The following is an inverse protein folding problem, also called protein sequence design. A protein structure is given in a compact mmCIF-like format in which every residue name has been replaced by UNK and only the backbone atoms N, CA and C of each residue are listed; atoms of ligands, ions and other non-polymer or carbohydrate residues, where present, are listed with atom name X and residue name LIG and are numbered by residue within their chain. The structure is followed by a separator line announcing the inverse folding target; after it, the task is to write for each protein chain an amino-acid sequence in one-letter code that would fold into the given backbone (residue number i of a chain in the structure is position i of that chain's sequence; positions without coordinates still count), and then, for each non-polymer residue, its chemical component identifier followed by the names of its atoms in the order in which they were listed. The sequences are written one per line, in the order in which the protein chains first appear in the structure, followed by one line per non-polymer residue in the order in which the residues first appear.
data_IF_975014041604
#
_entry.id   IF_975014041604
#
_cell.length_a   1.000
_cell.length_b   1.000
_cell.length_c   1.000
_cell.angle_alpha   90.00
_cell.angle_beta   90.00
_cell.angle_gamma   90.00
#
_symmetry.space_group_name_H-M   'P 1'
#
loop_
_entity.id
_entity.type
_entity.pdbx_description
1 polymer ?
#
# COMPACT_ATOMS: atom_id res chain seq x y z
N UNK A 1 -11.49 1.28 19.08
CA UNK A 1 -12.16 1.69 17.98
C UNK A 1 -14.05 2.13 18.45
N UNK A 2 -14.28 2.48 19.17
CA UNK A 2 -15.39 3.52 19.14
C UNK A 2 -15.37 4.58 20.00
N UNK A 3 -14.86 4.88 21.42
CA UNK A 3 -14.26 5.77 21.88
C UNK A 3 -13.57 6.57 21.30
N UNK A 4 -12.79 6.03 20.38
CA UNK A 4 -11.34 7.51 20.14
C UNK A 4 -12.49 8.64 19.00
N UNK A 5 -13.54 8.08 18.52
CA UNK A 5 -14.22 9.27 18.36
C UNK A 5 -14.99 10.16 18.77
N UNK A 6 -14.66 9.83 20.29
CA UNK A 6 -15.26 10.39 21.64
C UNK A 6 -14.55 11.61 22.16
N UNK A 7 -13.18 12.01 21.68
CA UNK A 7 -12.25 12.02 22.39
C UNK A 7 -11.98 13.46 21.75
N UNK A 8 -12.20 13.55 20.24
CA UNK A 8 -11.71 14.79 19.19
C UNK A 8 -12.70 15.93 19.92
N UNK A 9 -13.91 15.59 20.64
CA UNK A 9 -15.06 16.66 21.37
C UNK A 9 -14.36 17.28 22.01
N UNK A 10 -13.32 16.59 22.84
CA UNK A 10 -12.83 17.77 24.11
C UNK A 10 -11.84 18.62 23.59
N UNK A 11 -11.58 19.46 22.94
CA UNK A 11 -10.64 20.17 22.51
C UNK A 11 -11.58 21.93 22.46
N UNK A 12 -11.79 22.23 23.26
CA UNK A 12 -12.40 23.54 23.54
C UNK A 12 -12.31 23.91 24.68
N UNK A 13 -10.84 24.95 24.11
CA UNK A 13 -9.99 25.96 25.01
C UNK A 13 -9.05 26.82 24.28
N UNK A 14 -8.75 28.02 24.58
CA UNK A 14 -7.92 28.66 24.21
C UNK A 14 -7.09 28.66 22.73
N UNK A 15 -7.81 30.51 22.55
CA UNK A 15 -6.88 31.58 21.61
C UNK A 15 -6.34 31.11 19.95
N UNK A 16 -7.15 31.56 19.13
CA UNK A 16 -7.00 33.16 18.51
C UNK A 16 -5.82 33.37 17.67
N UNK A 17 -6.02 33.22 16.80
CA UNK A 17 -5.33 33.76 15.29
C UNK A 17 -6.22 34.82 14.81
N UNK A 18 -6.42 36.16 14.92
CA UNK A 18 -6.62 37.57 14.34
C UNK A 18 -6.17 37.18 12.85
N UNK A 19 -7.36 37.31 11.75
CA UNK A 19 -6.96 37.01 10.48
C UNK A 19 -7.84 39.24 9.88
N UNK A 20 -7.18 39.94 9.77
CA UNK A 20 -7.12 41.05 9.42
C UNK A 20 -7.08 41.37 7.90
N UNK A 21 -7.88 42.48 7.11
CA UNK A 21 -9.41 42.31 6.21
C UNK A 21 -8.59 42.78 4.87
N UNK A 22 -9.66 42.42 3.48
CA UNK A 22 -9.77 43.23 2.77
C UNK A 22 -10.36 42.64 1.63
N UNK A 23 -11.81 42.05 1.41
CA UNK A 23 -12.62 42.99 -0.11
C UNK A 23 -12.25 42.76 -1.19
N UNK A 24 -13.19 41.90 -1.81
CA UNK A 24 -14.46 42.57 -2.76
C UNK A 24 -15.52 41.33 -2.88
N UNK A 25 -16.73 41.92 -2.99
CA UNK A 25 -18.13 40.94 -3.33
C UNK A 25 -18.08 40.89 -4.27
N UNK A 26 -18.85 39.83 -5.04
CA UNK A 26 -20.56 39.95 -5.24
C UNK A 26 -21.12 38.71 -5.41
N UNK A 27 -22.24 38.78 -5.15
CA UNK A 27 -23.88 37.80 -5.49
C UNK A 27 -23.77 36.62 -4.57
N UNK A 28 -25.39 36.97 -4.19
CA UNK A 28 -26.29 36.54 -3.57
C UNK A 28 -26.77 35.01 -4.62
N UNK A 29 -26.68 34.27 -4.15
CA UNK A 29 -27.31 32.66 -4.56
C UNK A 29 -27.89 31.95 -3.20
N UNK A 30 -29.39 31.98 -3.58
CA UNK A 30 -30.35 31.60 -2.15
C UNK A 30 -29.88 29.78 -2.48
N UNK A 31 -29.59 29.77 -1.08
CA UNK A 31 -29.03 27.94 -1.23
C UNK A 31 -30.23 27.53 -0.37
N UNK A 32 -30.74 25.96 -1.52
CA UNK A 32 -31.50 24.79 -0.63
C UNK A 32 -31.08 24.55 0.23
N UNK A 33 -32.07 24.29 0.94
CA UNK A 33 -32.10 23.80 2.58
C UNK A 33 -31.90 22.17 2.40
N UNK A 34 -30.57 21.84 3.21
CA UNK A 34 -30.76 20.05 3.62
C UNK A 34 -31.25 19.13 3.21
N UNK A 35 -30.48 18.36 1.81
CA UNK A 35 -30.52 17.05 1.76
C UNK A 35 -29.21 16.36 2.86
N UNK A 36 -29.55 15.64 3.43
CA UNK A 36 -28.57 14.84 4.14
C UNK A 36 -27.97 13.75 3.04
N UNK A 37 -26.90 14.64 2.65
CA UNK A 37 -26.20 13.79 1.98
C UNK A 37 -24.97 12.24 2.25
N UNK A 38 -26.02 11.06 2.22
CA UNK A 38 -25.43 10.06 2.45
C UNK A 38 -24.20 9.68 1.64
N UNK A 39 -22.98 9.75 2.32
CA UNK A 39 -21.91 9.29 1.30
C UNK A 39 -21.56 7.91 0.64
N UNK A 40 -21.81 7.74 -0.01
CA UNK A 40 -21.42 6.28 -0.72
C UNK A 40 -20.62 5.56 -0.41
N UNK A 41 -20.13 4.26 -0.45
CA UNK A 41 -19.52 3.27 0.00
C UNK A 41 -18.41 3.19 -0.80
N UNK A 42 -16.84 3.44 -0.89
CA UNK A 42 -16.01 3.67 -1.56
C UNK A 42 -15.37 2.45 -2.38
N UNK A 43 -15.20 2.08 -3.40
CA UNK A 43 -14.89 0.96 -3.96
C UNK A 43 -13.18 1.14 -4.10
N UNK A 44 -12.50 0.00 -4.52
CA UNK A 44 -11.33 0.08 -4.15
C UNK A 44 -10.41 0.36 -5.13
N UNK A 45 -11.18 1.26 -6.37
CA UNK A 45 -10.43 2.04 -7.59
C UNK A 45 -10.52 3.44 -6.34
N UNK A 46 -11.47 3.33 -5.95
CA UNK A 46 -11.90 5.30 -5.41
C UNK A 46 -10.45 5.37 -4.36
N UNK A 47 -11.19 4.31 -3.66
CA UNK A 47 -9.71 4.14 -1.89
C UNK A 47 -8.52 4.33 -2.32
N UNK A 48 -8.35 3.67 -3.71
CA UNK A 48 -6.54 3.90 -4.06
C UNK A 48 -6.42 5.22 -4.74
N UNK A 49 -7.46 5.76 -5.46
CA UNK A 49 -7.38 7.05 -6.04
C UNK A 49 -7.27 8.05 -4.81
N UNK A 50 -8.17 7.95 -3.84
CA UNK A 50 -7.79 8.80 -2.43
C UNK A 50 -6.74 8.66 -1.68
N UNK A 51 -5.96 7.36 -1.29
CA UNK A 51 -4.94 7.49 -0.69
C UNK A 51 -3.92 7.66 -1.72
N UNK A 52 -3.92 8.14 -2.90
CA UNK A 52 -2.92 8.35 -3.84
C UNK A 52 -2.81 10.14 -3.68
N UNK A 53 -3.68 10.65 -4.13
CA UNK A 53 -4.22 11.81 -3.56
C UNK A 53 -3.84 12.78 -2.38
N UNK A 54 -4.47 11.90 -1.40
CA UNK A 54 -3.64 12.48 0.11
C UNK A 54 -2.16 12.11 0.14
N UNK A 55 -1.55 11.07 -0.25
CA UNK A 55 0.05 11.06 -0.34
C UNK A 55 0.46 12.54 -0.83
N UNK A 56 0.22 12.40 -2.44
CA UNK A 56 0.83 13.60 -2.90
C UNK A 56 0.33 14.83 -1.96
N UNK A 57 -0.68 15.17 -1.68
CA UNK A 57 -1.07 16.40 -0.84
C UNK A 57 -0.12 16.34 0.70
N UNK A 58 0.22 15.10 1.42
CA UNK A 58 1.21 14.91 1.87
C UNK A 58 2.70 15.71 2.01
N UNK A 59 2.99 14.81 1.12
CA UNK A 59 4.39 15.15 0.14
C UNK A 59 4.76 16.90 0.23
N UNK A 60 3.71 17.84 -0.59
CA UNK A 60 3.54 18.99 -0.69
C UNK A 60 3.24 19.78 0.99
N UNK A 61 2.89 19.44 1.31
CA UNK A 61 2.37 19.90 2.74
C UNK A 61 3.47 19.83 3.81
N UNK A 62 4.58 18.49 3.58
CA UNK A 62 5.59 18.46 4.60
C UNK A 62 6.99 19.23 3.86
N UNK A 63 7.10 19.43 2.59
CA UNK A 63 7.70 20.54 2.20
C UNK A 63 7.83 21.88 2.12
N UNK A 64 6.66 22.40 2.09
CA UNK A 64 5.93 23.67 2.94
C UNK A 64 6.50 23.99 4.41
N UNK A 65 5.86 22.47 5.24
CA UNK A 65 6.73 22.43 6.42
C UNK A 65 7.52 23.07 6.81
N UNK A 66 9.17 22.13 5.90
CA UNK A 66 10.25 22.00 5.56
C UNK A 66 10.58 23.63 5.24
N UNK A 67 10.30 23.89 4.03
CA UNK A 67 10.94 25.56 4.36
C UNK A 67 9.97 26.70 5.17
N UNK A 68 8.94 26.52 5.85
CA UNK A 68 8.54 27.24 6.75
C UNK A 68 8.89 27.28 8.31
N UNK A 69 9.87 25.95 7.92
CA UNK A 69 10.50 25.75 9.42
C UNK A 69 9.11 25.22 10.38
N UNK A 70 8.61 24.65 10.29
CA UNK A 70 6.80 24.35 10.38
C UNK A 70 7.09 23.02 10.88
N UNK A 71 6.35 22.33 12.37
CA UNK A 71 6.20 20.97 12.42
C UNK A 71 5.47 20.04 11.26
N UNK A 72 5.97 19.14 11.62
CA UNK A 72 5.23 17.47 10.48
C UNK A 72 4.46 17.62 10.84
N UNK A 73 3.16 17.22 10.68
CA UNK A 73 1.82 16.53 11.06
C UNK A 73 2.10 14.96 10.39
N UNK A 74 1.41 13.90 11.56
CA UNK A 74 1.06 12.20 10.82
C UNK A 74 0.05 12.13 9.53
N UNK A 75 0.52 11.62 9.18
CA UNK A 75 -0.78 11.10 8.04
C UNK A 75 -1.86 11.14 8.32
N UNK A 76 -2.44 10.76 9.79
CA UNK A 76 -3.58 10.49 10.06
C UNK A 76 -4.20 12.46 10.35
N UNK A 77 -3.42 13.10 11.08
CA UNK A 77 -3.57 14.20 11.36
C UNK A 77 -4.24 14.97 10.07
N UNK A 78 -3.07 14.88 9.03
CA UNK A 78 -2.97 15.26 7.30
C UNK A 78 -4.34 14.86 6.85
N UNK A 79 -5.02 13.77 6.47
CA UNK A 79 -6.00 13.49 6.42
C UNK A 79 -7.30 14.69 6.74
N UNK A 80 -7.44 15.17 7.91
CA UNK A 80 -8.45 15.68 8.26
C UNK A 80 -7.68 17.19 7.80
N UNK A 81 -6.72 17.85 7.38
CA UNK A 81 -6.22 18.84 6.67
C UNK A 81 -6.29 19.08 5.10
N UNK A 82 -6.34 18.00 4.18
CA UNK A 82 -6.41 17.59 3.19
C UNK A 82 -8.00 17.38 3.03
N UNK A 83 -8.76 17.12 3.59
CA UNK A 83 -10.36 16.90 3.42
C UNK A 83 -10.80 18.22 3.96
N UNK A 84 -10.51 18.88 4.84
CA UNK A 84 -10.20 20.59 5.43
C UNK A 84 -10.78 21.28 4.04
N UNK A 85 -9.01 21.03 3.34
CA UNK A 85 -9.23 22.13 1.89
C UNK A 85 -9.87 22.05 1.21
N UNK A 86 -10.62 20.10 0.68
CA UNK A 86 -11.29 20.08 0.11
C UNK A 86 -12.75 20.58 0.07
N UNK A 87 -13.45 20.31 1.45
CA UNK A 87 -15.14 20.47 1.73
C UNK A 87 -15.46 21.39 2.71
N UNK A 88 -14.20 21.86 3.57
CA UNK A 88 -14.41 23.44 4.37
C UNK A 88 -15.70 22.54 5.43
N UNK A 89 -16.58 21.96 5.57
CA UNK A 89 -17.58 21.87 6.69
C UNK A 89 -17.29 20.48 7.21
N UNK A 90 -16.54 20.35 8.51
CA UNK A 90 -16.80 19.56 9.51
C UNK A 90 -17.03 18.34 9.70
N UNK A 91 -18.96 18.36 9.54
CA UNK A 91 -19.65 17.21 9.29
C UNK A 91 -19.40 16.89 8.21
N UNK A 92 -18.82 16.96 7.40
CA UNK A 92 -18.15 16.68 5.92
C UNK A 92 -17.03 15.45 5.95
N UNK A 93 -15.97 16.40 6.18
CA UNK A 93 -14.95 15.72 6.82
C UNK A 93 -15.05 14.46 8.12
N UNK A 94 -16.03 14.62 8.53
CA UNK A 94 -16.02 13.42 9.48
C UNK A 94 -16.34 12.06 9.23
N UNK A 95 -17.48 12.44 7.77
CA UNK A 95 -18.37 11.21 7.53
C UNK A 95 -17.27 11.05 6.44
N UNK A 96 -16.65 11.64 5.59
CA UNK A 96 -15.50 11.55 4.58
C UNK A 96 -14.14 10.16 5.03
N UNK A 97 -13.68 10.87 6.15
CA UNK A 97 -12.72 10.30 6.98
C UNK A 97 -13.42 8.74 7.69
N UNK A 98 -14.44 8.51 8.22
CA UNK A 98 -14.97 7.12 8.38
C UNK A 98 -15.47 6.29 7.22
N UNK A 99 -15.98 6.79 6.16
CA UNK A 99 -15.88 6.47 4.28
C UNK A 99 -14.48 5.81 4.54
N UNK A 100 -13.12 6.65 4.28
CA UNK A 100 -12.14 6.04 4.23
C UNK A 100 -11.63 4.74 5.41
N UNK A 101 -11.79 5.11 6.36
CA UNK A 101 -11.43 3.68 7.32
C UNK A 101 -12.11 2.81 7.57
N UNK A 102 -13.32 2.70 7.30
CA UNK A 102 -14.26 1.60 6.93
C UNK A 102 -13.30 0.47 5.54
N UNK A 103 -13.30 1.92 4.19
CA UNK A 103 -12.93 1.28 3.37
C UNK A 103 -11.59 0.66 3.18
N UNK A 104 -10.58 1.10 4.14
CA UNK A 104 -9.42 0.57 4.45
C UNK A 104 -9.31 -0.91 5.16
N UNK A 105 -10.36 -0.73 6.17
CA UNK A 105 -10.97 -1.95 7.15
C UNK A 105 -11.59 -3.31 6.14
N UNK A 106 -11.53 -2.81 5.14
CA UNK A 106 -12.45 -3.36 3.96
C UNK A 106 -11.53 -4.24 3.17
N UNK A 107 -10.64 -3.42 2.77
CA UNK A 107 -10.10 -3.95 1.69
C UNK A 107 -8.08 -3.76 1.58
N UNK A 108 -7.86 -3.79 2.81
CA UNK A 108 -6.19 -4.46 3.28
C UNK A 108 -5.78 -5.85 3.39
N UNK A 109 -6.99 -6.66 3.53
CA UNK A 109 -6.80 -8.04 3.47
C UNK A 109 -6.12 -8.19 1.97
N UNK A 110 -7.06 -8.11 1.41
CA UNK A 110 -6.46 -7.70 -0.38
C UNK A 110 -5.71 -7.31 -1.53
N UNK A 111 -5.28 -5.98 -0.67
CA UNK A 111 -4.75 -5.05 -1.15
C UNK A 111 -3.54 -4.52 -0.61
N UNK A 112 -2.24 -4.99 -0.60
CA UNK A 112 -1.25 -3.96 -0.14
C UNK A 112 -1.28 -2.96 0.00
N UNK A 113 -1.33 -2.01 -0.75
CA UNK A 113 -1.17 -0.49 -0.54
C UNK A 113 -2.12 -0.23 0.53
N UNK A 114 -3.65 -0.58 0.31
CA UNK A 114 -4.80 -0.16 1.51
C UNK A 114 -3.78 -0.71 2.67
N UNK A 115 -3.08 -1.56 2.87
CA UNK A 115 -3.04 -2.48 3.63
C UNK A 115 -1.80 -1.27 4.74
N UNK A 116 -0.58 -1.04 3.58
CA UNK A 116 0.49 -0.15 4.81
C UNK A 116 -0.35 1.46 4.62
N UNK A 117 -0.65 2.00 3.90
CA UNK A 117 -1.67 3.18 3.99
C UNK A 117 -2.66 2.76 5.60
N UNK A 118 -3.16 1.84 6.05
CA UNK A 118 -3.80 1.38 6.84
C UNK A 118 -2.93 1.96 8.50
N UNK A 119 -1.46 0.97 8.46
CA UNK A 119 -0.53 0.87 9.41
C UNK A 119 -0.09 2.34 9.37
N UNK A 120 0.05 2.74 8.24
CA UNK A 120 0.71 4.63 8.76
C UNK A 120 -0.39 5.31 9.34
N UNK A 121 -1.48 5.15 8.79
CA UNK A 121 -2.45 5.95 9.71
C UNK A 121 -2.88 5.42 10.87
N UNK A 122 -2.57 3.90 11.70
CA UNK A 122 -2.14 3.78 13.29
C UNK A 122 -0.81 4.33 13.46
N UNK A 123 -0.06 4.76 13.49
CA UNK A 123 1.57 4.84 13.68
C UNK A 123 1.85 3.61 13.98
N UNK A 124 1.93 2.62 12.83
CA UNK A 124 2.24 1.32 13.59
C UNK A 124 3.51 0.95 11.94
N UNK A 125 3.61 1.55 11.55
CA UNK A 125 4.76 1.51 10.07
C UNK A 125 5.19 3.42 9.42
N UNK A 126 6.12 3.75 9.33
CA UNK A 126 6.05 4.87 9.17
C UNK A 126 6.09 5.10 7.95
N UNK A 127 5.82 6.87 7.42
CA UNK A 127 5.10 7.48 6.05
C UNK A 127 6.17 6.73 4.66
N UNK A 128 7.29 6.86 5.71
CA UNK A 128 8.53 6.46 3.95
C UNK A 128 8.56 5.27 3.47
N UNK A 129 7.72 4.35 4.14
CA UNK A 129 7.96 2.62 3.99
C UNK A 129 7.28 2.44 2.74
N UNK A 130 6.11 3.89 2.11
CA UNK A 130 5.66 3.79 0.37
C UNK A 130 6.44 3.66 -0.63
N UNK A 131 7.51 4.69 0.24
CA UNK A 131 9.11 4.38 -1.06
C UNK A 131 9.72 3.08 -0.85
N UNK A 132 9.66 2.15 0.06
CA UNK A 132 10.38 0.76 0.02
C UNK A 132 9.14 0.22 -0.94
N UNK A 133 7.66 0.34 -0.47
CA UNK A 133 7.07 -0.51 -1.33
C UNK A 133 7.02 -0.60 -2.95
N UNK A 134 7.33 1.15 -3.51
CA UNK A 134 7.17 1.59 -5.27
C UNK A 134 8.59 0.83 -5.21
N UNK A 135 9.93 1.04 -4.48
CA UNK A 135 11.31 0.15 -5.48
C UNK A 135 10.98 -1.07 -5.35
N UNK A 136 10.57 -2.12 -3.90
CA UNK A 136 10.17 -3.59 -4.74
C UNK A 136 9.07 -3.75 -5.81
N UNK A 137 7.95 -2.81 -6.49
CA UNK A 137 7.47 -2.79 -7.50
C UNK A 137 8.02 -2.37 -8.59
N UNK A 138 9.01 -1.72 -8.96
CA UNK A 138 10.30 -1.33 -9.45
C UNK A 138 11.04 -2.72 -10.10
N UNK A 139 11.97 -2.98 -8.71
CA UNK A 139 13.00 -3.41 -8.94
C UNK A 139 12.33 -5.46 -9.58
N UNK A 140 11.01 -5.87 -8.92
CA UNK A 140 10.29 -6.73 -9.67
C UNK A 140 9.71 -6.69 -10.89
N UNK A 141 9.34 -6.09 -11.71
CA UNK A 141 9.13 -5.51 -13.04
C UNK A 141 10.48 -5.41 -14.09
N UNK A 142 11.61 -4.79 -13.43
CA UNK A 142 12.68 -4.73 -13.90
C UNK A 142 13.36 -6.15 -13.90
N UNK A 143 13.73 -7.04 -13.08
CA UNK A 143 14.11 -7.96 -12.91
C UNK A 143 13.53 -9.24 -14.16
N UNK A 144 11.90 -9.05 -14.48
CA UNK A 144 11.33 -9.82 -15.07
C UNK A 144 11.58 -9.34 -16.32
N UNK A 145 11.92 -7.94 -16.83
CA UNK A 145 12.66 -7.60 -18.31
C UNK A 145 13.78 -8.25 -18.22
N UNK A 146 14.44 -8.14 -17.32
CA UNK A 146 15.91 -8.86 -17.74
C UNK A 146 15.88 -10.04 -17.64
N UNK A 147 15.03 -10.88 -17.68
CA UNK A 147 14.75 -12.40 -17.66
C UNK A 147 14.37 -12.47 -18.85
N UNK A 148 13.39 -11.40 -19.49
CA UNK A 148 12.71 -11.83 -20.89
C UNK A 148 13.66 -11.28 -21.79
N UNK A 149 14.78 -10.58 -21.69
CA UNK A 149 15.43 -9.79 -22.25
C UNK A 149 16.78 -11.46 -22.55
N UNK A 150 17.53 -11.81 -21.44
CA UNK A 150 18.04 -12.68 -21.35
C UNK A 150 17.65 -14.17 -22.17
N UNK A 151 16.39 -14.47 -21.96
CA UNK A 151 15.60 -15.48 -23.16
C UNK A 151 15.40 -15.16 -24.35
N UNK A 152 15.34 -14.26 -24.73
CA UNK A 152 15.00 -13.32 -26.40
C UNK A 152 16.55 -12.29 -26.92
N UNK A 153 17.71 -12.77 -26.52
CA UNK A 153 19.06 -11.67 -26.65
C UNK A 153 18.43 -10.95 -28.25
N UNK A 154 17.76 -11.68 -29.47
CA UNK A 154 18.01 -10.77 -30.83
C UNK A 154 16.59 -10.24 -30.67
N UNK A 155 15.82 -10.22 -29.61
CA UNK A 155 14.59 -9.23 -29.88
C UNK A 155 14.63 -7.70 -29.58
N UNK A 156 13.94 -6.99 -29.94
CA UNK A 156 14.30 -5.19 -29.84
C UNK A 156 13.69 -5.35 -28.34
N UNK A 157 13.81 -4.15 -27.46
CA UNK A 157 13.27 -3.74 -26.66
C UNK A 157 11.83 -3.52 -26.69
N UNK A 158 11.14 -2.81 -27.83
CA UNK A 158 9.73 -2.78 -27.95
C UNK A 158 8.76 -4.38 -27.88
N UNK A 159 9.70 -5.40 -28.49
CA UNK A 159 9.45 -6.66 -28.19
C UNK A 159 8.79 -7.23 -27.04
N UNK A 160 10.48 -6.91 -26.08
CA UNK A 160 10.57 -7.29 -24.63
C UNK A 160 9.37 -6.63 -24.08
N UNK A 161 9.06 -5.07 -24.13
CA UNK A 161 8.45 -4.74 -23.21
C UNK A 161 6.97 -5.35 -23.95
N UNK A 162 6.22 -5.55 -24.59
CA UNK A 162 5.22 -6.28 -25.06
C UNK A 162 5.14 -7.61 -24.22
N UNK A 163 6.23 -8.49 -24.55
CA UNK A 163 6.34 -9.75 -23.50
C UNK A 163 6.22 -9.54 -21.84
N UNK A 164 6.84 -8.70 -21.88
CA UNK A 164 6.78 -8.20 -20.54
C UNK A 164 4.90 -7.82 -19.68
N UNK A 165 4.40 -6.71 -21.30
CA UNK A 165 2.96 -6.68 -20.74
C UNK A 165 2.21 -8.08 -20.54
N UNK A 166 2.61 -8.86 -21.41
CA UNK A 166 1.86 -10.12 -21.47
C UNK A 166 2.14 -10.84 -20.20
N UNK A 167 3.24 -11.30 -19.99
CA UNK A 167 3.71 -11.87 -18.76
C UNK A 167 2.83 -11.13 -17.27
N UNK A 168 2.85 -9.59 -17.21
CA UNK A 168 2.23 -8.88 -15.98
C UNK A 168 0.51 -9.05 -16.28
N UNK A 169 -0.12 -9.38 -17.51
CA UNK A 169 -1.14 -9.32 -17.50
C UNK A 169 -1.96 -10.89 -17.54
N UNK A 170 -1.25 -11.89 -17.45
CA UNK A 170 -1.33 -13.45 -17.60
C UNK A 170 -0.92 -14.21 -16.10
N UNK A 171 0.86 -14.57 -16.65
CA UNK A 171 1.01 -15.74 -15.88
C UNK A 171 2.73 -15.47 -15.83
N UNK A 172 3.43 -15.22 -14.71
CA UNK A 172 4.89 -15.21 -14.65
C UNK A 172 5.06 -16.65 -13.92
N UNK A 173 6.00 -17.51 -14.48
CA UNK A 173 6.51 -19.46 -14.45
C UNK A 173 7.69 -19.31 -13.22
N UNK A 174 7.31 -20.55 -12.93
CA UNK A 174 8.48 -20.68 -11.73
C UNK A 174 10.00 -20.39 -11.90
N UNK A 175 10.38 -20.45 -13.18
CA UNK A 175 11.98 -20.22 -13.69
C UNK A 175 11.87 -18.50 -13.64
N UNK A 176 10.53 -17.95 -13.70
CA UNK A 176 10.84 -16.55 -14.28
C UNK A 176 10.95 -15.76 -12.11
N UNK A 177 9.80 -16.50 -11.62
CA UNK A 177 9.66 -15.75 -10.53
C UNK A 177 10.72 -16.06 -9.42
N UNK A 178 11.05 -17.30 -9.69
CA UNK A 178 12.31 -17.63 -8.36
C UNK A 178 13.18 -17.35 -8.79
N UNK A 179 13.71 -16.82 -9.98
CA UNK A 179 14.92 -15.92 -9.88
C UNK A 179 15.11 -14.80 -8.99
N UNK A 180 14.09 -13.74 -10.00
CA UNK A 180 13.99 -12.62 -9.33
C UNK A 180 13.86 -12.94 -7.58
N UNK A 181 13.07 -14.16 -6.97
CA UNK A 181 13.15 -13.84 -5.00
C UNK A 181 14.61 -14.14 -5.08
N UNK A 182 15.07 -15.52 -5.53
CA UNK A 182 16.19 -15.54 -4.61
C UNK A 182 17.80 -14.24 -5.06
N UNK A 183 17.16 -13.47 -6.07
CA UNK A 183 18.10 -12.85 -6.08
C UNK A 183 17.97 -11.20 -5.54
N UNK A 184 16.60 -11.04 -4.77
CA UNK A 184 16.01 -10.13 -4.39
C UNK A 184 16.07 -10.21 -2.38
N UNK A 185 16.41 -11.80 -2.25
CA UNK A 185 16.27 -12.08 -0.67
C UNK A 185 17.24 -12.83 -0.39
N UNK A 186 18.22 -13.26 1.13
CA UNK A 186 18.82 -14.37 1.46
C UNK A 186 18.50 -15.42 1.74
N UNK A 187 19.25 -16.23 1.55
CA UNK A 187 18.76 -17.73 1.20
C UNK A 187 17.26 -18.15 2.23
N UNK A 188 17.48 -17.90 2.84
CA UNK A 188 16.05 -18.28 4.32
C UNK A 188 15.06 -17.38 3.69
N UNK A 189 15.06 -16.11 3.43
CA UNK A 189 14.19 -15.66 3.45
C UNK A 189 13.48 -16.09 1.69
N UNK A 190 14.28 -16.20 0.70
CA UNK A 190 13.40 -16.74 -0.40
C UNK A 190 13.00 -17.80 -0.41
N UNK A 191 13.51 -18.89 0.43
CA UNK A 191 12.94 -20.18 0.37
C UNK A 191 11.78 -20.10 0.87
N UNK A 192 11.40 -18.75 2.03
CA UNK A 192 10.08 -18.81 3.10
C UNK A 192 9.05 -18.18 1.92
N UNK A 193 9.44 -17.24 1.41
CA UNK A 193 8.86 -16.50 0.03
C UNK A 193 8.62 -17.52 -1.25
N UNK A 194 9.28 -17.96 -1.45
CA UNK A 194 9.05 -19.70 -2.61
C UNK A 194 7.78 -20.82 -2.08
N UNK A 195 7.92 -21.42 -0.50
CA UNK A 195 7.21 -21.67 0.37
C UNK A 195 5.26 -20.85 -0.31
N UNK A 196 5.51 -19.73 0.74
CA UNK A 196 4.35 -18.86 0.47
C UNK A 196 3.64 -18.80 -1.10
N UNK A 197 4.39 -18.62 -1.90
CA UNK A 197 4.57 -18.54 -3.05
C UNK A 197 3.52 -19.66 -4.01
N UNK A 198 4.03 -20.69 -3.49
CA UNK A 198 3.62 -21.75 -3.94
C UNK A 198 2.01 -22.73 -3.11
N UNK A 199 1.88 -22.22 -1.84
CA UNK A 199 0.60 -22.19 -1.28
C UNK A 199 -0.35 -21.92 -2.17
N UNK A 200 -0.01 -20.29 -2.27
CA UNK A 200 -0.94 -19.45 -3.22
C UNK A 200 -1.12 -19.92 -4.55
N UNK A 201 -0.23 -20.45 -5.15
CA UNK A 201 -0.08 -20.92 -6.64
C UNK A 201 -1.62 -22.09 -6.53
N UNK A 202 -1.60 -23.37 -5.14
CA UNK A 202 -1.98 -24.09 -4.92
C UNK A 202 -3.62 -23.64 -4.71
N UNK A 203 -3.86 -22.71 -4.32
CA UNK A 203 -5.15 -22.11 -3.95
C UNK A 203 -5.75 -21.38 -4.61
N UNK A 204 -5.03 -20.80 -5.88
CA UNK A 204 -5.55 -19.98 -7.08
C UNK A 204 -6.56 -20.91 -7.98
N UNK A 205 -8.27 -20.76 -7.68
CA UNK A 205 -9.13 -21.17 -8.42
C UNK A 205 -8.96 -20.59 -9.95
N UNK A 206 -7.88 -19.42 -10.04
CA UNK A 206 -8.47 -19.14 -11.94
C UNK A 206 -6.74 -19.65 -12.52
N UNK A 207 -6.23 -20.21 -11.75
CA UNK A 207 -4.81 -20.92 -12.53
C UNK A 207 -4.84 -21.01 -13.82
N UNK A 208 -5.69 -22.33 -14.05
CA UNK A 208 -6.08 -22.96 -15.70
C UNK A 208 -6.60 -21.63 -16.57
N UNK A 209 -7.30 -20.59 -16.05
CA UNK A 209 -7.96 -19.86 -16.93
C UNK A 209 -6.95 -19.01 -17.49
N UNK A 210 -6.22 -18.48 -16.53
CA UNK A 210 -4.79 -17.81 -17.00
C UNK A 210 -3.70 -18.62 -17.66
N UNK A 211 -3.56 -19.58 -17.65
CA UNK A 211 -2.63 -20.43 -18.19
C UNK A 211 -3.44 -20.74 -19.73
N UNK A 212 -4.65 -20.78 -19.94
CA UNK A 212 -5.07 -21.02 -21.06
C UNK A 212 -5.42 -19.41 -22.18
N UNK A 213 -5.50 -18.89 -21.31
CA UNK A 213 -5.29 -16.88 -22.27
C UNK A 213 -3.98 -16.83 -22.43
N UNK A 214 -2.88 -17.09 -21.23
CA UNK A 214 -1.74 -17.08 -21.97
C UNK A 214 -1.09 -17.82 -23.31
N UNK A 215 -1.61 -19.15 -23.13
CA UNK A 215 -1.30 -20.21 -24.34
C UNK A 215 -2.15 -19.49 -25.71
N UNK A 216 -3.14 -19.02 -26.04
CA UNK A 216 -4.13 -18.50 -26.58
C UNK A 216 -3.38 -16.99 -27.22
N UNK A 217 -2.56 -16.41 -26.31
CA UNK A 217 -1.84 -15.13 -26.73
C UNK A 217 -0.63 -15.72 -27.53
N UNK A 218 0.09 -16.48 -27.29
CA UNK A 218 1.08 -17.31 -27.91
C UNK A 218 0.44 -17.68 -29.64
N UNK A 219 -0.52 -18.39 -29.39
CA UNK A 219 -1.30 -18.81 -30.62
C UNK A 219 -1.21 -18.07 -32.20
N UNK A 220 -1.77 -16.72 -31.56
CA UNK A 220 -2.13 -16.04 -32.88
C UNK A 220 -3.88 -16.47 -33.11
N UNK A 221 -4.52 -15.33 -33.50
CA UNK A 221 -5.74 -15.49 -33.51
C UNK A 221 -6.57 -16.41 -34.48
N UNK A 222 -5.37 -17.32 -35.51
CA UNK A 222 -6.15 -17.67 -36.84
C UNK A 222 -5.90 -19.40 -36.51
N UNK A 223 -5.52 -19.91 -34.79
CA UNK A 223 -5.50 -21.47 -34.48
C UNK A 223 -6.85 -21.62 -34.26
N UNK A 224 -7.40 -20.51 -33.02
CA UNK A 224 -8.44 -20.73 -32.16
C UNK A 224 -9.70 -21.16 -33.27
N UNK A 225 -9.91 -20.16 -34.03
CA UNK A 225 -11.21 -20.64 -35.31
C UNK A 225 -11.46 -22.04 -35.24
N UNK A 226 -10.34 -22.92 -35.35
CA UNK A 226 -10.39 -24.24 -36.13
C UNK A 226 -11.06 -25.62 -35.11
N UNK A 227 -10.46 -24.74 -33.84
CA UNK A 227 -11.01 -26.10 -32.91
C UNK A 227 -12.78 -25.89 -32.43
N UNK A 228 -13.98 -24.94 -32.80
CA UNK A 228 -14.91 -24.60 -32.35
C UNK A 228 -16.08 -25.68 -33.50
N UNK A 229 -15.42 -26.44 -34.87
CA UNK A 229 -16.84 -26.92 -35.13
C UNK A 229 -16.60 -28.35 -35.26
N UNK A 230 -17.07 -29.20 -34.31
CA UNK A 230 -17.92 -30.15 -34.22
C UNK A 230 -18.83 -30.43 -33.05
N UNK A 231 -20.02 -30.99 -33.98
CA UNK A 231 -20.90 -32.09 -33.45
C UNK A 231 -22.02 -31.89 -32.53
N UNK A 232 -23.11 -31.33 -32.91
CA UNK A 232 -24.67 -31.26 -32.32
C UNK A 232 -25.32 -32.38 -31.24
N UNK A 233 -25.84 -32.72 -30.52
CA UNK A 233 -26.99 -33.47 -30.09
C UNK A 233 -26.67 -33.28 -28.35
N UNK A 234 -28.35 -33.65 -27.97
CA UNK A 234 -28.40 -33.52 -26.40
C UNK A 234 -27.43 -34.43 -25.58
N UNK A 235 -27.25 -35.43 -26.13
CA UNK A 235 -26.74 -36.43 -25.00
C UNK A 235 -25.01 -35.90 -25.12
N UNK A 236 -24.71 -35.40 -25.85
CA UNK A 236 -23.48 -34.73 -25.84
C UNK A 236 -23.04 -33.64 -24.78
N UNK A 237 -24.22 -32.77 -24.71
CA UNK A 237 -24.11 -32.24 -23.24
C UNK A 237 -23.04 -32.42 -22.00
N UNK A 238 -23.56 -33.18 -21.58
CA UNK A 238 -23.19 -34.12 -20.48
C UNK A 238 -21.65 -34.48 -20.81
N UNK A 239 -21.44 -35.67 -22.05
CA UNK A 239 -19.90 -35.80 -22.53
C UNK A 239 -19.11 -34.61 -22.62
N UNK A 240 -19.44 -33.24 -23.40
CA UNK A 240 -19.05 -32.06 -23.58
C UNK A 240 -18.70 -31.54 -22.22
N UNK A 241 -19.73 -31.50 -20.88
CA UNK A 241 -19.40 -31.02 -19.88
C UNK A 241 -18.38 -31.58 -19.01
N UNK A 242 -18.45 -32.83 -19.23
CA UNK A 242 -17.33 -33.19 -18.05
C UNK A 242 -15.76 -33.36 -19.23
N UNK A 243 -15.77 -33.38 -20.33
CA UNK A 243 -14.60 -32.99 -20.76
C UNK A 243 -13.88 -31.86 -20.36
N UNK A 244 -14.88 -30.78 -20.50
CA UNK A 244 -14.81 -29.78 -20.18
C UNK A 244 -13.66 -28.84 -19.06
N UNK A 245 -14.51 -30.18 -18.01
CA UNK A 245 -13.95 -30.25 -16.68
C UNK A 245 -12.70 -30.83 -16.46
N UNK A 246 -12.77 -32.16 -17.14
CA UNK A 246 -11.62 -32.73 -17.10
C UNK A 246 -10.09 -32.26 -18.05
N UNK A 247 -10.50 -31.25 -19.22
CA UNK A 247 -9.81 -30.28 -19.81
C UNK A 247 -9.33 -29.15 -19.11
N UNK A 248 -10.29 -28.62 -17.84
CA UNK A 248 -9.69 -27.09 -16.83
C UNK A 248 -8.65 -27.81 -15.90
N UNK A 249 -9.28 -29.24 -15.06
CA UNK A 249 -8.32 -29.63 -14.19
C UNK A 249 -7.24 -29.81 -14.78
N UNK A 250 -7.01 -30.57 -15.64
CA UNK A 250 -5.76 -30.57 -16.48
C UNK A 250 -4.66 -29.33 -16.52
N UNK A 251 -5.22 -28.18 -17.14
CA UNK A 251 -5.03 -27.18 -17.12
C UNK A 251 -4.41 -26.60 -15.69
N UNK A 252 -5.32 -26.89 -14.76
CA UNK A 252 -4.97 -26.51 -13.18
C UNK A 252 -3.90 -26.88 -13.06
N UNK A 253 -4.13 -28.42 -12.74
CA UNK A 253 -2.78 -29.12 -12.59
C UNK A 253 -1.10 -28.42 -13.43
N UNK A 254 -1.15 -28.42 -14.33
CA UNK A 254 -0.35 -27.82 -15.84
C UNK A 254 0.29 -26.45 -14.82
N UNK A 255 -0.65 -25.50 -14.44
CA UNK A 255 -0.35 -24.39 -13.92
C UNK A 255 0.51 -24.39 -13.12
N UNK A 256 -0.04 -25.27 -11.87
CA UNK A 256 0.17 -25.69 -10.57
C UNK A 256 1.75 -26.07 -10.53
N UNK A 257 2.01 -27.63 -11.62
CA UNK A 257 3.46 -27.57 -11.66
C UNK A 257 4.64 -26.85 -12.04
N UNK A 258 3.91 -26.46 -13.10
CA UNK A 258 4.80 -24.97 -13.43
C UNK A 258 4.98 -23.99 -13.05
N UNK A 259 4.59 -23.82 -11.62
CA UNK A 259 4.98 -22.60 -10.19
C UNK A 259 4.00 -21.45 -11.51
N UNK A 260 2.38 -21.35 -12.04
CA UNK A 260 2.46 -20.41 -12.80
C UNK A 260 1.66 -19.46 -11.89
N UNK A 261 1.67 -18.05 -11.76
CA UNK A 261 1.07 -17.47 -10.53
C UNK A 261 0.85 -15.92 -11.66
N UNK A 262 -0.15 -15.29 -11.09
CA UNK A 262 -0.31 -13.83 -11.67
C UNK A 262 0.44 -12.94 -11.27
N UNK A 263 1.19 -11.77 -11.90
CA UNK A 263 1.89 -10.81 -11.86
C UNK A 263 1.43 -10.32 -10.36
N UNK A 264 0.35 -9.87 -10.42
CA UNK A 264 -0.75 -9.23 -9.06
C UNK A 264 -0.68 -9.98 -7.40
N UNK A 265 -0.69 -11.26 -7.34
CA UNK A 265 -0.64 -11.98 -6.81
C UNK A 265 1.15 -12.47 -6.18
N UNK A 266 1.82 -12.70 -7.29
CA UNK A 266 3.16 -12.75 -6.69
C UNK A 266 3.82 -10.97 -6.16
N UNK A 267 3.33 -9.71 -6.72
CA UNK A 267 3.84 -8.98 -6.06
C UNK A 267 3.08 -8.49 -4.78
N UNK A 268 1.75 -8.80 -4.62
CA UNK A 268 1.12 -8.41 -3.04
C UNK A 268 1.77 -9.57 -2.37
N UNK A 269 2.88 -11.01 -2.40
CA UNK A 269 2.62 -11.89 -1.72
C UNK A 269 4.71 -11.03 -1.72
N UNK A 270 5.25 -10.57 -2.25
CA UNK A 270 6.35 -10.14 -2.03
C UNK A 270 6.20 -8.49 -1.41
N UNK A 271 5.04 -8.05 -1.57
CA UNK A 271 5.02 -6.75 -0.69
C UNK A 271 4.37 -7.31 0.79
N UNK A 272 3.86 -8.08 1.54
CA UNK A 272 3.03 -8.76 2.28
C UNK A 272 4.21 -9.07 3.01
N UNK A 273 5.55 -9.75 2.58
CA UNK A 273 6.65 -10.48 2.78
C UNK A 273 7.31 -9.35 3.83
N UNK A 274 7.09 -8.69 2.42
CA UNK A 274 8.62 -6.85 3.07
C UNK A 274 7.74 -6.44 4.57
N UNK A 275 6.32 -6.14 4.24
CA UNK A 275 5.39 -5.41 5.15
C UNK A 275 5.62 -6.42 6.83
N UNK A 276 5.62 -7.14 6.80
CA UNK A 276 5.44 -8.08 8.26
C UNK A 276 6.95 -8.51 8.55
N UNK A 277 8.28 -8.23 7.40
CA UNK A 277 9.24 -8.44 8.49
C UNK A 277 9.70 -7.22 8.76
N UNK A 278 9.13 -5.92 7.91
CA UNK A 278 9.40 -4.72 8.50
C UNK A 278 8.69 -4.15 9.75
N UNK A 279 7.06 -4.76 9.91
CA UNK A 279 6.86 -4.49 11.44
C UNK A 279 7.37 -5.48 12.49
N UNK A 280 7.54 -6.47 12.24
CA UNK A 280 8.49 -7.21 13.29
C UNK A 280 10.00 -6.75 13.32
N UNK A 281 10.82 -6.38 12.60
CA UNK A 281 11.59 -4.98 12.73
C UNK A 281 11.39 -3.72 13.90
N UNK A 282 10.47 -2.93 13.74
CA UNK A 282 9.29 -2.16 14.49
C UNK A 282 9.10 -3.00 15.73
N UNK A 283 8.73 -3.98 15.44
CA UNK A 283 8.39 -4.59 16.86
C UNK A 283 8.51 -3.84 18.52
N UNK A 284 9.84 -4.16 18.95
CA UNK A 284 10.89 -3.16 19.79
C UNK A 284 10.10 -1.58 20.24
N UNK A 285 10.15 -1.37 18.51
CA UNK A 285 10.78 0.64 18.98
C UNK A 285 9.03 0.64 19.33
N UNK A 286 7.63 -0.01 18.56
CA UNK A 286 6.34 -0.15 18.51
C UNK A 286 6.04 -0.02 19.86
N UNK A 287 6.61 -0.50 20.60
CA UNK A 287 6.27 -1.22 21.99
C UNK A 287 6.64 0.08 23.01
N UNK A 288 7.94 0.34 22.78
CA UNK A 288 8.60 1.26 23.71
C UNK A 288 8.07 2.68 23.36
N UNK A 289 7.21 3.29 21.88
CA UNK A 289 7.07 4.06 21.60
C UNK A 289 5.21 4.36 21.81
N UNK A 290 4.69 3.34 22.17
CA UNK A 290 3.34 3.59 22.77
C UNK A 290 3.12 3.24 24.46
N UNK A 291 4.14 3.02 24.90
CA UNK A 291 4.46 3.35 26.43
C UNK A 291 4.37 5.23 26.91
N UNK A 292 5.32 5.73 25.73
CA UNK A 292 5.50 7.38 25.95
C UNK A 292 4.90 8.09 24.85
N UNK A 293 3.95 7.50 23.80
CA UNK A 293 3.03 8.56 23.03
C UNK A 293 1.47 7.91 24.10
N UNK A 294 1.50 8.66 25.08
CA UNK A 294 0.21 7.79 26.12
C UNK A 294 -0.98 8.05 25.14
N UNK A 295 -1.14 9.83 24.72
CA UNK A 295 -2.67 9.56 24.54
C UNK A 295 -2.72 9.20 22.64
N UNK A 296 -1.89 8.00 22.04
CA UNK A 296 -1.80 7.66 20.70
C UNK A 296 -1.80 8.80 19.51
N UNK A 297 -1.88 9.61 19.64
CA UNK A 297 -1.76 10.88 18.84
C UNK A 297 -0.78 10.69 17.57
N UNK A 298 0.31 9.71 17.80
CA UNK A 298 1.36 9.66 17.20
C UNK A 298 2.73 10.72 17.07
N UNK A 299 2.52 11.44 18.19
CA UNK A 299 3.00 12.25 18.10
C UNK A 299 3.72 12.67 19.38
N UNK A 300 5.01 13.21 19.63
CA UNK A 300 5.76 12.91 21.31
C UNK A 300 6.77 14.25 21.35
N UNK A 301 6.48 14.98 22.73
CA UNK A 301 7.31 16.25 22.92
C UNK A 301 9.26 15.81 23.02
N UNK A 302 9.44 16.88 23.24
CA UNK A 302 11.06 16.83 23.61
C UNK A 302 11.14 15.40 24.73
N UNK A 303 10.47 15.65 26.11
CA UNK A 303 10.83 14.79 27.01
C UNK A 303 10.39 13.59 26.83
N UNK A 304 9.83 13.26 26.18
CA UNK A 304 8.60 12.04 25.72
C UNK A 304 9.84 11.82 24.73
N UNK A 305 10.61 12.19 24.14
CA UNK A 305 11.20 11.74 22.98
C UNK A 305 12.62 11.45 23.84
N UNK A 306 13.12 11.83 24.27
CA UNK A 306 14.21 11.28 25.46
C UNK A 306 13.57 10.27 26.06
N UNK A 307 12.66 10.07 26.65
CA UNK A 307 12.39 8.37 27.68
C UNK A 307 12.27 7.58 26.46
N UNK A 308 11.92 7.62 25.17
CA UNK A 308 12.06 6.89 23.98
C UNK A 308 13.33 6.61 23.12
N UNK A 309 14.00 6.97 23.23
CA UNK A 309 15.47 7.10 23.31
C UNK A 309 16.00 6.12 24.13
N UNK A 310 16.30 6.28 25.21
CA UNK A 310 16.47 5.75 26.65
C UNK A 310 15.87 4.46 26.58
N UNK A 311 14.36 4.36 26.11
CA UNK A 311 13.69 2.84 26.21
C UNK A 311 14.58 1.91 25.04
N UNK A 312 14.88 2.23 23.65
CA UNK A 312 15.27 1.87 22.59
C UNK A 312 16.43 1.00 22.80
N UNK A 313 17.81 2.17 23.31
CA UNK A 313 18.87 1.83 23.53
C UNK A 313 19.35 2.89 24.64
N UNK A 314 19.42 1.98 26.09
CA UNK A 314 19.67 2.57 27.33
C UNK A 314 21.37 2.83 27.64
N UNK A 315 22.31 2.96 26.34
CA UNK A 315 23.24 3.20 26.52
C UNK A 315 23.96 4.48 25.74
N UNK A 316 22.75 5.17 25.08
CA UNK A 316 22.63 6.78 24.76
C UNK A 316 23.13 7.77 26.18
N UNK A 317 24.09 8.36 25.66
CA UNK A 317 24.56 9.37 26.84
C UNK A 317 23.28 10.93 26.16
N UNK A 318 23.39 11.54 27.39
CA UNK A 318 23.14 12.71 27.24
C UNK A 318 23.14 13.52 25.81
N UNK A 319 24.60 13.80 25.39
CA UNK A 319 25.42 14.37 24.78
C UNK A 319 24.51 13.86 23.37
N UNK A 320 24.17 12.71 23.08
CA UNK A 320 24.09 12.21 21.80
C UNK A 320 22.45 12.03 21.90
N UNK A 321 21.59 11.77 22.93
CA UNK A 321 20.58 12.44 22.98
C UNK A 321 20.20 13.54 22.13
N UNK A 322 20.69 14.69 23.06
CA UNK A 322 20.89 16.31 22.33
C UNK A 322 20.62 16.16 20.83
N UNK A 323 21.80 15.49 20.25
CA UNK A 323 22.30 15.78 19.01
C UNK A 323 21.02 15.22 18.45
N UNK A 324 20.38 13.98 18.76
CA UNK A 324 18.93 13.84 18.66
C UNK A 324 17.73 13.97 18.31
N UNK A 325 17.96 15.26 19.50
CA UNK A 325 16.37 16.08 19.55
C UNK A 325 17.09 16.87 18.41
N UNK A 326 18.03 17.58 18.48
CA UNK A 326 18.68 18.69 17.54
C UNK A 326 18.01 18.33 15.88
N UNK A 327 17.95 16.85 15.74
CA UNK A 327 18.09 16.18 14.41
C UNK A 327 16.44 16.46 13.91
N UNK A 328 15.47 15.75 15.14
CA UNK A 328 14.06 15.82 14.93
C UNK A 328 12.93 16.99 15.16
N UNK A 329 13.53 17.56 16.24
CA UNK A 329 12.90 19.08 16.21
C UNK A 329 14.20 19.76 16.26
N UNK A 330 15.05 21.30 15.34
CA UNK A 330 15.56 21.67 15.05
C UNK A 330 14.99 23.18 15.74
N UNK A 331 14.03 23.00 15.76
CA UNK A 331 13.44 24.27 16.34
C UNK A 331 12.52 24.37 17.44
N UNK A 332 12.35 23.66 18.03
CA UNK A 332 12.01 23.20 19.56
C UNK A 332 10.48 23.44 19.68
N UNK A 333 9.65 22.99 18.63
CA UNK A 333 8.28 22.72 18.66
C UNK A 333 7.45 22.07 19.48
N UNK A 334 8.12 21.40 20.17
CA UNK A 334 7.75 19.82 21.22
C UNK A 334 7.11 18.58 20.06
N UNK A 335 7.35 18.65 18.81
CA UNK A 335 6.48 18.23 17.99
C UNK A 335 7.22 17.22 17.28
N UNK A 336 7.18 16.26 17.68
CA UNK A 336 8.60 14.71 16.84
C UNK A 336 7.39 13.69 16.22
N UNK A 337 7.02 13.57 14.86
CA UNK A 337 6.23 12.48 14.52
C UNK A 337 6.92 11.09 14.89
N UNK A 338 5.71 9.81 15.04
CA UNK A 338 6.25 8.50 14.95
C UNK A 338 7.46 8.43 14.08
N UNK A 339 6.52 8.89 12.45
CA UNK A 339 7.55 8.82 11.44
C UNK A 339 9.18 9.30 11.49
N UNK A 340 9.29 10.81 12.37
CA UNK A 340 10.61 11.06 12.71
C UNK A 340 11.31 10.59 13.63
N UNK A 341 10.58 9.95 14.63
CA UNK A 341 10.90 9.20 15.62
C UNK A 341 12.11 8.05 14.74
N UNK A 342 10.83 7.10 14.03
CA UNK A 342 11.45 5.86 13.21
C UNK A 342 12.60 6.23 12.04
N UNK A 343 12.62 7.26 11.58
CA UNK A 343 13.88 7.64 10.94
C UNK A 343 15.02 8.19 11.66
N UNK A 344 15.46 8.92 12.66
CA UNK A 344 15.98 9.53 13.52
C UNK A 344 16.68 7.86 14.33
N UNK A 345 16.06 7.04 14.55
CA UNK A 345 16.77 6.28 15.49
C UNK A 345 17.00 4.61 14.91
N UNK A 346 15.99 4.57 14.25
CA UNK A 346 16.50 3.29 13.24
C UNK A 346 16.87 3.66 11.71
N UNK A 347 16.74 4.63 11.09
CA UNK A 347 17.48 4.78 9.69
C UNK A 347 18.81 5.07 9.85
N UNK A 348 19.34 4.73 10.47
CA UNK A 348 20.75 4.33 10.26
C UNK A 348 21.62 3.26 10.43
N UNK A 349 22.18 2.22 9.17
CA UNK A 349 22.86 1.30 9.38
C UNK A 349 24.13 1.31 10.02
#
# INVERSE_FOLDING_TARGET
TAQRAAAASALDSSDAYEAGPGSSATSVATVPTSSGVAIKALTLKQLKATIEAIYASKKRFDAKCAKAKLPRETLEQHIYTYLNQQYGLRKLIVKHVAAIVKAVNRFSAVDNDVCVFGQILRNEVEEKFVQTQSSLKGTVKDLLRVFLKGKHPHKTDSVIDRLLRQRMSTVVFREEWQDMVRYMYKEEDADALCRILGEVIAADPQASSRLRHFKAMQKGADEVAAEGADLVGRAGAQRKADARQRKQAELHREAVDKGAVNYGSLLKTMLDFQLRGHQKYLEKFRRVFSHVDADGNGVVDEPEFRRLVKGIDSSKNDAQIDSLVALVDPFGHGHITFSDCVESLLGHP
#
